data_IF_874548714894
#
_entry.id   IF_874548714894
#
_cell.length_a   1.000
_cell.length_b   1.000
_cell.length_c   1.000
_cell.angle_alpha   90.00
_cell.angle_beta   90.00
_cell.angle_gamma   90.00
#
_symmetry.space_group_name_H-M   'P 1'
#
loop_
_entity.id
_entity.type
_entity.pdbx_description
1 polymer ?
#
# COMPACT_ATOMS: atom_id res chain seq x y z
N UNK A 1 -8.26 2.19 -11.30
CA UNK A 1 -8.89 2.23 -9.83
C UNK A 1 -8.79 3.32 -9.64
N UNK A 2 -9.84 3.61 -8.36
CA UNK A 2 -9.58 4.80 -7.87
C UNK A 2 -8.48 4.51 -6.94
N UNK A 3 -8.31 6.05 -5.86
CA UNK A 3 -7.53 6.10 -4.58
C UNK A 3 -7.56 5.46 -3.68
N UNK A 4 -9.06 5.33 -3.23
CA UNK A 4 -9.94 4.55 -2.29
C UNK A 4 -9.33 3.16 -2.11
N UNK A 5 -9.81 2.64 -3.46
CA UNK A 5 -9.57 1.62 -3.74
C UNK A 5 -8.16 0.59 -3.19
N UNK A 6 -7.33 1.37 -4.13
CA UNK A 6 -5.88 1.43 -3.66
C UNK A 6 -5.35 1.45 -2.59
N UNK A 7 -6.18 2.29 -1.50
CA UNK A 7 -5.74 2.26 -0.36
C UNK A 7 -6.14 1.19 0.61
N UNK A 8 -7.24 0.27 0.37
CA UNK A 8 -8.26 -0.29 0.69
C UNK A 8 -7.21 -1.84 0.25
N UNK A 9 -6.21 -2.18 -0.59
CA UNK A 9 -6.01 -2.57 -1.11
C UNK A 9 -4.43 -3.13 -0.38
N UNK A 10 -3.46 -1.90 -0.08
CA UNK A 10 -2.75 -1.49 0.39
C UNK A 10 -2.89 -1.68 2.20
N UNK A 11 -4.32 -1.49 2.31
CA UNK A 11 -3.73 -1.64 3.85
C UNK A 11 -4.40 -3.26 3.94
N UNK A 12 -5.07 -3.93 3.93
CA UNK A 12 -5.33 -5.14 3.45
C UNK A 12 -3.80 -6.13 3.61
N UNK A 13 -3.20 -5.40 2.52
CA UNK A 13 -1.67 -6.37 2.32
C UNK A 13 -0.97 -6.11 3.79
N UNK A 14 -1.23 -5.11 4.32
CA UNK A 14 -0.60 -4.88 5.32
C UNK A 14 -0.95 -5.44 6.86
N UNK A 15 -1.97 -5.74 6.72
CA UNK A 15 -2.97 -6.39 7.75
C UNK A 15 -2.60 -7.85 7.86
N UNK A 16 -2.61 -8.46 6.60
CA UNK A 16 -2.00 -9.36 6.15
C UNK A 16 -0.87 -10.33 6.16
N UNK A 17 0.14 -9.17 6.07
CA UNK A 17 1.84 -9.02 5.80
C UNK A 17 1.96 -7.97 6.07
N UNK A 18 2.29 -7.91 7.75
CA UNK A 18 2.72 -6.57 8.20
C UNK A 18 4.41 -5.96 7.78
N UNK A 19 4.83 -7.56 7.35
CA UNK A 19 6.88 -6.98 7.32
C UNK A 19 6.19 -6.84 5.84
N UNK A 20 5.58 -6.58 4.91
CA UNK A 20 5.53 -6.39 3.06
C UNK A 20 5.95 -4.92 2.74
N UNK A 21 6.86 -5.37 1.71
CA UNK A 21 7.91 -4.31 1.65
C UNK A 21 7.05 -3.57 0.41
N UNK A 22 7.20 -1.51 0.67
CA UNK A 22 6.27 -0.61 -0.42
C UNK A 22 6.75 -1.44 -1.81
N UNK A 23 7.71 -1.99 -2.11
CA UNK A 23 8.57 -2.32 -3.38
C UNK A 23 8.00 -3.77 -3.64
N UNK A 24 6.99 -4.55 -2.73
CA UNK A 24 6.26 -5.26 -3.14
C UNK A 24 5.10 -5.60 -3.40
N UNK A 25 4.21 -4.51 -2.65
CA UNK A 25 3.10 -4.01 -3.28
C UNK A 25 3.01 -3.51 -4.44
N UNK A 26 3.99 -2.90 -4.62
CA UNK A 26 3.99 -2.19 -6.00
C UNK A 26 4.38 -2.96 -7.36
N UNK A 27 5.13 -4.08 -6.67
CA UNK A 27 5.08 -4.80 -8.30
C UNK A 27 4.10 -5.71 -7.90
N UNK A 28 3.30 -6.17 -7.18
CA UNK A 28 2.11 -7.34 -7.10
C UNK A 28 0.84 -6.27 -7.60
N UNK A 29 0.44 -5.41 -7.18
CA UNK A 29 -0.58 -4.81 -7.83
C UNK A 29 -0.48 -3.49 -8.89
N UNK A 30 0.69 -3.59 -9.46
CA UNK A 30 1.25 -2.30 -10.55
C UNK A 30 0.93 -1.32 -9.98
N UNK A 31 1.06 -0.90 -9.08
CA UNK A 31 0.69 0.73 -8.39
C UNK A 31 2.16 1.35 -8.21
N UNK A 32 2.29 2.15 -8.64
CA UNK A 32 3.61 3.01 -8.17
C UNK A 32 4.18 3.42 -6.96
N UNK A 33 5.22 2.76 -6.73
CA UNK A 33 5.91 2.96 -5.53
C UNK A 33 5.70 4.33 -4.79
N UNK A 34 5.80 5.33 -5.42
CA UNK A 34 5.60 6.61 -4.86
C UNK A 34 4.25 6.29 -4.13
N UNK A 35 3.36 5.81 -4.92
CA UNK A 35 1.94 5.82 -4.42
C UNK A 35 1.79 5.16 -2.95
N UNK A 36 2.74 3.96 -2.59
CA UNK A 36 2.21 3.18 -1.70
C UNK A 36 3.20 3.28 -0.83
N UNK A 37 4.55 3.99 -1.00
CA UNK A 37 5.02 5.00 0.09
C UNK A 37 4.17 6.12 0.89
N UNK A 38 3.10 6.98 -0.07
CA UNK A 38 2.46 7.82 0.74
C UNK A 38 1.56 7.58 1.27
N UNK A 39 0.83 6.67 0.89
CA UNK A 39 -0.59 6.00 1.47
C UNK A 39 0.26 5.09 3.09
N UNK A 40 1.20 4.24 2.85
CA UNK A 40 1.91 3.55 4.06
C UNK A 40 2.30 4.37 5.08
N UNK A 41 2.78 5.66 4.52
CA UNK A 41 2.93 6.96 5.78
C UNK A 41 1.94 7.43 6.09
N UNK A 42 0.70 7.38 5.26
CA UNK A 42 -0.54 8.11 6.23
C UNK A 42 -1.22 7.21 6.96
N UNK A 43 -1.22 6.11 6.98
CA UNK A 43 -1.40 5.06 7.74
C UNK A 43 -0.90 4.73 8.94
N UNK A 44 0.33 4.88 8.85
CA UNK A 44 1.50 4.58 10.29
C UNK A 44 1.44 6.15 10.73
N UNK A 45 0.28 6.90 10.69
CA UNK A 45 0.83 8.71 11.13
C UNK A 45 -0.93 8.68 12.01
N UNK A 46 -1.87 8.10 11.83
CA UNK A 46 -2.92 7.98 12.46
C UNK A 46 -2.70 6.72 14.06
#
# INVERSE_FOLDING_TARGET
MKKEEIQTIIEKELEQNPEITSIDIAKKHRIPLVIVELLKRKIKNQ
#
